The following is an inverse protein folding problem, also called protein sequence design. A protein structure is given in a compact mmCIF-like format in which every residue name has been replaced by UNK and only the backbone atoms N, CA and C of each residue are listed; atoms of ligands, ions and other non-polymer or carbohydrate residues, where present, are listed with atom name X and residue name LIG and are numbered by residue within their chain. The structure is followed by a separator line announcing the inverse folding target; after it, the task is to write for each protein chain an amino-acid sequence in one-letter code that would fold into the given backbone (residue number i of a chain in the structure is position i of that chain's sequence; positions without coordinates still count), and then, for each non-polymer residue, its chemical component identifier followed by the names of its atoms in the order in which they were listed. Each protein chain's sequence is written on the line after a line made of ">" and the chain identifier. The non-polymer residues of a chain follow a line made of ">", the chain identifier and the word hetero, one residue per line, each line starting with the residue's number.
data_IF_643054573927
#
_entry.id   IF_643054573927
#
_cell.length_a   1.000
_cell.length_b   1.000
_cell.length_c   1.000
_cell.angle_alpha   90.00
_cell.angle_beta   90.00
_cell.angle_gamma   90.00
#
_symmetry.space_group_name_H-M   'P 1'
#
loop_
_entity.id
_entity.type
_entity.pdbx_description
1 polymer ?
#
# COMPACT_ATOMS: atom_id res chain seq x y z
N UNK A 1 18.77 17.99 10.64
CA UNK A 1 17.46 17.28 10.29
C UNK A 1 18.45 15.65 10.14
N UNK A 2 18.39 14.35 11.31
CA UNK A 2 19.03 13.43 10.86
C UNK A 2 18.79 12.80 9.96
N UNK A 3 19.57 12.20 8.51
CA UNK A 3 18.75 11.44 7.61
C UNK A 3 18.73 9.79 7.82
N UNK A 4 19.04 9.82 9.23
CA UNK A 4 19.07 7.97 10.06
C UNK A 4 18.09 7.66 10.67
N UNK A 5 17.35 9.17 11.11
CA UNK A 5 15.84 8.64 12.04
C UNK A 5 14.69 8.40 10.90
N UNK A 6 14.99 7.85 9.60
CA UNK A 6 13.81 7.34 8.77
C UNK A 6 13.96 5.89 8.84
N UNK A 7 14.92 5.26 9.16
CA UNK A 7 15.30 4.17 9.13
C UNK A 7 14.74 2.87 10.28
N UNK A 8 14.51 3.27 10.95
CA UNK A 8 14.08 2.76 12.56
C UNK A 8 12.62 2.39 13.00
N UNK A 9 11.37 3.09 12.79
CA UNK A 9 10.60 3.09 13.50
C UNK A 9 9.52 2.89 11.89
N UNK A 10 9.54 1.75 10.86
CA UNK A 10 8.48 1.04 10.31
C UNK A 10 8.73 -0.23 10.35
N UNK A 11 8.27 -0.91 11.79
CA UNK A 11 7.43 -2.62 11.57
C UNK A 11 7.18 -2.56 10.13
N UNK A 12 8.21 -3.47 9.58
CA UNK A 12 7.65 -4.24 8.32
C UNK A 12 6.69 -4.72 8.25
N UNK A 13 5.49 -4.47 8.21
CA UNK A 13 4.03 -5.25 8.05
C UNK A 13 4.43 -6.11 7.06
N UNK A 14 4.23 -7.80 6.72
CA UNK A 14 4.13 -8.54 6.00
C UNK A 14 3.38 -8.33 4.67
N UNK A 15 2.42 -7.23 4.93
CA UNK A 15 1.41 -6.68 3.73
C UNK A 15 1.93 -5.36 2.92
N UNK A 16 3.38 -5.38 3.72
CA UNK A 16 3.75 -3.98 3.27
C UNK A 16 5.44 -4.44 2.47
N UNK A 17 5.78 -5.82 2.40
CA UNK A 17 7.02 -6.27 2.02
C UNK A 17 6.56 -6.15 0.67
N UNK A 18 7.66 -5.74 -0.41
CA UNK A 18 7.44 -5.46 -2.04
C UNK A 18 8.28 -6.58 -2.45
N UNK A 19 7.32 -7.66 -2.66
CA UNK A 19 7.63 -9.25 -3.18
C UNK A 19 7.57 -8.94 -4.57
N UNK A 20 8.95 -8.53 -5.06
CA UNK A 20 8.81 -8.20 -6.71
C UNK A 20 9.69 -6.90 -7.45
N UNK A 21 10.54 -6.26 -6.68
CA UNK A 21 11.70 -5.62 -7.31
C UNK A 21 12.32 -5.82 -8.17
N UNK A 22 12.82 -7.23 -7.70
CA UNK A 22 13.58 -7.95 -8.49
C UNK A 22 13.30 -8.17 -10.19
N UNK A 23 13.33 -7.85 -10.86
CA UNK A 23 13.22 -8.18 -12.36
C UNK A 23 14.20 -8.97 -12.79
N UNK A 24 14.63 -10.24 -12.18
CA UNK A 24 15.07 -10.84 -12.93
C UNK A 24 14.85 -11.81 -13.54
N UNK A 25 13.57 -11.84 -14.47
CA UNK A 25 12.95 -13.04 -15.17
C UNK A 25 14.09 -12.92 -16.60
N UNK A 26 15.14 -13.73 -16.13
CA UNK A 26 15.97 -13.98 -17.03
C UNK A 26 16.36 -15.73 -17.34
N UNK A 27 15.64 -16.71 -17.69
CA UNK A 27 15.78 -17.75 -17.85
C UNK A 27 17.07 -18.12 -19.01
N UNK A 28 18.33 -17.61 -18.47
CA UNK A 28 19.32 -17.51 -19.56
C UNK A 28 20.59 -17.51 -18.66
N UNK A 29 21.62 -18.61 -18.85
CA UNK A 29 22.64 -18.95 -18.45
C UNK A 29 23.95 -18.19 -18.96
N UNK A 30 23.99 -17.82 -17.87
CA UNK A 30 25.80 -16.98 -17.46
C UNK A 30 26.26 -16.88 -16.44
N UNK A 31 27.50 -17.88 -16.38
CA UNK A 31 27.93 -17.47 -14.95
C UNK A 31 28.74 -16.34 -14.71
N UNK A 32 28.02 -14.85 -13.89
CA UNK A 32 29.10 -14.16 -13.21
C UNK A 32 28.31 -13.55 -12.05
N UNK A 33 28.28 -13.64 -10.85
CA UNK A 33 27.87 -13.06 -9.58
C UNK A 33 27.56 -11.88 -9.83
N UNK A 34 26.23 -11.31 -9.83
CA UNK A 34 25.54 -9.95 -9.61
C UNK A 34 24.88 -10.23 -7.86
N UNK A 35 25.53 -10.76 -7.10
CA UNK A 35 25.15 -10.46 -5.57
C UNK A 35 24.14 -9.66 -4.92
N UNK A 36 23.47 -9.62 -4.01
CA UNK A 36 22.42 -8.29 -3.64
C UNK A 36 22.99 -7.42 -3.59
N UNK A 37 24.17 -7.08 -3.71
CA UNK A 37 24.76 -5.65 -3.61
C UNK A 37 24.78 -4.77 -4.73
N UNK A 38 23.43 -4.38 -5.69
CA UNK A 38 23.34 -3.31 -6.43
C UNK A 38 23.54 -2.17 -5.58
N UNK A 39 24.42 -1.17 -5.62
CA UNK A 39 24.06 0.18 -4.99
C UNK A 39 23.36 0.97 -4.88
N UNK A 40 22.21 0.15 -4.98
CA UNK A 40 20.99 1.14 -4.91
C UNK A 40 21.10 2.82 -3.59
N UNK A 41 21.91 3.24 -4.09
CA UNK A 41 21.49 4.63 -3.48
C UNK A 41 20.37 4.94 -2.54
N UNK A 42 20.62 5.06 -0.85
CA UNK A 42 19.56 5.23 0.03
C UNK A 42 18.74 6.22 -0.51
N UNK A 43 18.75 7.24 -1.31
CA UNK A 43 17.55 8.03 -1.74
C UNK A 43 16.70 7.21 -3.30
N UNK A 44 17.60 6.09 -4.02
CA UNK A 44 16.26 6.10 -4.41
C UNK A 44 15.36 4.71 -3.78
N UNK A 45 16.15 4.04 -2.91
CA UNK A 45 15.22 3.24 -2.42
C UNK A 45 14.06 3.90 -1.25
N UNK A 46 14.24 5.31 -1.12
CA UNK A 46 13.02 6.17 -0.88
C UNK A 46 12.25 6.29 -1.67
N UNK A 47 12.58 6.83 -2.41
CA UNK A 47 12.18 6.96 -4.11
C UNK A 47 10.93 5.87 -4.06
N UNK A 48 11.24 4.99 -4.49
CA UNK A 48 10.69 3.07 -4.94
C UNK A 48 10.10 3.10 -3.58
N UNK A 49 10.20 3.01 -1.86
CA UNK A 49 9.65 3.00 -1.08
C UNK A 49 8.01 3.81 -1.34
N UNK A 50 8.23 5.42 -1.34
CA UNK A 50 7.40 6.07 -1.73
C UNK A 50 6.35 5.55 -2.71
N UNK A 51 6.72 5.45 -4.20
CA UNK A 51 6.12 4.85 -5.09
C UNK A 51 5.28 3.55 -4.62
N UNK A 52 5.91 2.69 -4.08
CA UNK A 52 4.87 1.40 -3.89
C UNK A 52 4.09 1.74 -3.03
N UNK A 53 3.97 2.54 -1.66
CA UNK A 53 3.34 3.67 -0.62
C UNK A 53 1.75 3.66 -1.41
N UNK A 54 2.12 4.74 -2.42
CA UNK A 54 1.10 5.61 -3.06
C UNK A 54 0.55 4.69 -3.72
N UNK A 55 1.24 3.43 -4.81
CA UNK A 55 0.60 3.09 -5.45
C UNK A 55 -0.60 1.65 -4.72
N UNK A 56 -0.38 1.40 -3.37
CA UNK A 56 -1.05 0.44 -2.66
C UNK A 56 -1.95 1.80 -2.07
N UNK A 57 -1.79 2.85 -1.79
CA UNK A 57 -2.86 3.90 -1.26
C UNK A 57 -3.87 3.42 -2.57
N UNK A 58 -2.92 3.96 -3.98
CA UNK A 58 -4.53 3.64 -5.07
C UNK A 58 -5.26 2.47 -5.26
N UNK A 59 -4.64 1.26 -5.08
CA UNK A 59 -4.99 0.03 -5.36
C UNK A 59 -6.45 0.17 -3.33
N UNK A 60 -6.03 0.41 -2.46
CA UNK A 60 -6.86 0.49 -1.21
C UNK A 60 -8.17 1.45 -1.26
N UNK A 61 -7.49 2.52 -2.38
CA UNK A 61 -9.15 3.58 -2.32
C UNK A 61 -10.09 2.63 -3.51
N UNK A 62 -9.78 1.93 -4.79
CA UNK A 62 -10.71 1.25 -5.04
C UNK A 62 -11.37 0.58 -4.18
N UNK A 63 -11.11 -0.05 -3.60
CA UNK A 63 -11.78 -1.23 -2.63
C UNK A 63 -12.98 -0.09 -1.41
N UNK A 64 -12.17 1.19 -0.45
CA UNK A 64 -12.61 1.41 0.00
C UNK A 64 -13.77 2.47 -0.59
N UNK A 65 -13.71 3.00 -1.81
CA UNK A 65 -14.56 4.18 -2.54
C UNK A 65 -16.20 3.67 -2.36
N UNK A 66 -15.84 1.79 -2.74
CA UNK A 66 -17.01 0.93 -1.84
C UNK A 66 -18.27 1.37 -1.24
N UNK A 67 -17.60 1.40 0.33
CA UNK A 67 -17.56 1.66 1.58
C UNK A 67 -17.94 3.33 2.10
N UNK A 68 -17.57 4.03 0.70
CA UNK A 68 -17.26 5.50 0.89
C UNK A 68 -16.07 6.28 1.76
N UNK A 69 -14.93 5.33 1.80
CA UNK A 69 -14.05 5.57 2.46
C UNK A 69 -12.57 6.40 1.42
N UNK A 70 -11.79 6.93 1.90
CA UNK A 70 -10.70 7.28 1.46
C UNK A 70 -9.44 7.26 2.18
N UNK A 71 -8.21 6.51 1.80
CA UNK A 71 -6.98 6.30 2.39
C UNK A 71 -6.49 7.15 1.68
N UNK A 72 -5.25 8.20 2.48
CA UNK A 72 -4.05 8.93 2.00
C UNK A 72 -3.09 8.53 3.11
N UNK A 73 -1.73 8.90 1.89
CA UNK A 73 -0.79 8.68 2.90
C UNK A 73 -0.02 9.39 4.12
N UNK A 74 0.52 9.38 5.16
CA UNK A 74 0.65 10.43 6.13
C UNK A 74 1.74 9.93 6.66
N UNK A 75 2.68 11.53 6.74
CA UNK A 75 4.08 11.84 6.83
C UNK A 75 5.12 10.36 6.63
N UNK A 76 4.68 9.51 5.50
CA UNK A 76 5.33 8.71 4.98
C UNK A 76 5.83 7.42 5.84
N UNK A 77 4.72 7.35 6.91
CA UNK A 77 5.07 6.22 7.71
C UNK A 77 3.44 5.93 8.35
N UNK A 78 2.50 6.65 8.24
CA UNK A 78 1.10 6.01 8.70
C UNK A 78 0.23 6.24 7.77
N UNK A 79 -1.07 5.74 7.56
CA UNK A 79 -1.96 6.30 6.55
C UNK A 79 -3.03 6.95 7.44
N UNK A 80 -3.85 7.85 6.56
CA UNK A 80 -5.14 8.62 7.05
C UNK A 80 -5.90 8.14 6.20
N UNK A 81 -7.37 7.37 7.50
CA UNK A 81 -8.72 7.31 6.69
C UNK A 81 -9.76 8.18 6.61
N UNK A 82 -10.32 9.00 5.77
CA UNK A 82 -11.78 9.61 6.27
C UNK A 82 -13.03 8.87 5.62
N UNK A 83 -13.31 9.55 6.19
CA UNK A 83 -14.90 9.23 5.57
C UNK A 83 -15.60 10.59 4.53
N UNK A 84 -16.32 10.26 3.84
CA UNK A 84 -17.39 11.45 3.59
C UNK A 84 -17.92 12.82 4.12
N UNK A 85 -18.35 12.09 5.49
CA UNK A 85 -18.57 13.04 6.97
C UNK A 85 -17.35 13.85 7.48
N UNK A 86 -16.63 13.85 6.95
CA UNK A 86 -15.39 14.59 7.08
C UNK A 86 -14.35 14.05 8.56
N UNK A 87 -14.56 13.12 8.94
CA UNK A 87 -14.22 12.47 10.30
C UNK A 87 -12.78 11.64 9.49
N UNK A 88 -11.78 11.58 10.06
CA UNK A 88 -10.83 11.09 9.82
C UNK A 88 -9.98 10.65 11.01
N UNK A 89 -9.37 9.16 10.66
CA UNK A 89 -8.90 8.41 11.94
C UNK A 89 -6.90 8.11 11.41
N UNK A 90 -6.45 7.97 11.92
CA UNK A 90 -4.62 7.46 11.46
C UNK A 90 -4.73 6.00 11.74
N UNK A 91 -4.25 4.86 10.93
CA UNK A 91 -4.01 3.83 10.48
C UNK A 91 -2.34 3.26 10.29
N UNK A 92 -1.94 2.89 11.49
CA UNK A 92 -0.38 2.35 11.04
C UNK A 92 0.05 1.74 10.36
N UNK A 93 -0.68 0.63 9.63
CA UNK A 93 -0.71 -0.66 9.25
C UNK A 93 -1.93 -0.90 8.24
N UNK A 94 -1.29 -1.94 7.20
CA UNK A 94 -2.87 -2.49 6.81
C UNK A 94 -3.82 -3.54 7.23
N UNK A 95 -3.24 -4.42 8.59
CA UNK A 95 -3.59 -4.76 9.14
C UNK A 95 -4.80 -3.82 10.37
N UNK A 96 -4.29 -2.85 10.80
CA UNK A 96 -4.92 -2.05 11.42
C UNK A 96 -5.79 -1.09 10.52
N UNK A 97 -5.83 -1.15 9.35
CA UNK A 97 -6.93 -0.02 8.49
C UNK A 97 -8.31 -0.90 8.45
N UNK A 98 -8.73 -2.76 8.47
CA UNK A 98 -9.92 -2.41 7.99
C UNK A 98 -11.03 -2.83 9.29
N UNK A 99 -10.03 -2.86 10.55
CA UNK A 99 -11.29 -3.01 11.85
C UNK A 99 -11.63 -1.25 12.09
N UNK A 100 -10.26 0.00 11.26
CA UNK A 100 -10.72 0.97 11.45
C UNK A 100 -11.87 1.69 10.85
N UNK A 101 -11.58 1.17 9.49
CA UNK A 101 -12.68 0.77 8.38
C UNK A 101 -13.91 0.39 8.49
N UNK A 102 -13.99 -1.08 9.23
CA UNK A 102 -15.32 -1.07 9.68
C UNK A 102 -15.95 -0.21 10.78
N UNK A 103 -15.21 0.20 11.74
CA UNK A 103 -16.08 0.99 12.89
C UNK A 103 -16.18 2.17 12.19
N UNK A 104 -15.43 2.83 11.25
CA UNK A 104 -16.30 4.07 10.77
C UNK A 104 -17.41 4.24 9.53
N UNK A 105 -17.06 3.05 8.98
CA UNK A 105 -18.30 2.79 7.73
C UNK A 105 -19.09 2.07 8.41
N UNK A 106 -19.29 1.92 9.92
CA UNK A 106 -20.36 1.17 10.77
C UNK A 106 -20.95 0.41 9.98
N UNK A 107 -20.18 -0.75 8.44
CA UNK A 107 -20.77 -1.58 8.33
C UNK A 107 -19.76 -2.90 8.12
N UNK A 108 -20.21 -3.80 8.24
CA UNK A 108 -19.15 -5.33 8.05
C UNK A 108 -18.87 -5.43 6.55
N UNK A 109 -17.15 -5.56 6.47
CA UNK A 109 -16.06 -5.48 5.82
C UNK A 109 -16.05 -6.76 4.91
N UNK A 110 -16.88 -7.33 4.23
CA UNK A 110 -16.92 -8.75 3.73
C UNK A 110 -15.96 -8.47 2.46
N UNK A 111 -14.84 -9.16 2.45
CA UNK A 111 -14.00 -9.21 0.92
C UNK A 111 -14.80 -10.06 0.03
N UNK A 112 -15.46 -11.19 0.06
CA UNK A 112 -16.13 -11.48 -0.78
C UNK A 112 -17.81 -11.39 -0.92
N UNK A 113 -18.10 -10.19 -0.48
CA UNK A 113 -19.61 -9.66 -0.63
C UNK A 113 -19.81 -9.71 -2.26
N UNK A 114 -20.39 -10.17 -2.72
CA UNK A 114 -21.33 -10.07 -4.03
C UNK A 114 -21.46 -8.81 -4.74
N UNK A 115 -21.73 -7.54 -3.93
CA UNK A 115 -21.80 -6.34 -4.45
C UNK A 115 -20.72 -5.81 -4.54
N UNK A 116 -19.72 -5.92 -3.99
CA UNK A 116 -18.43 -5.36 -3.44
C UNK A 116 -17.84 -6.33 -4.88
N UNK A 117 -17.32 -7.25 -5.41
CA UNK A 117 -17.30 -8.20 -6.31
C UNK A 117 -18.13 -7.38 -7.50
N UNK A 118 -18.98 -6.98 -7.49
CA UNK A 118 -20.09 -6.16 -9.22
C UNK A 118 -19.28 -5.20 -9.11
N UNK A 119 -18.69 -4.51 -8.14
CA UNK A 119 -18.20 -3.19 -8.38
C UNK A 119 -17.00 -2.78 -8.55
N UNK A 120 -16.06 -3.95 -8.48
CA UNK A 120 -14.85 -3.99 -8.50
C UNK A 120 -14.48 -4.32 -10.16
N UNK A 121 -15.12 -4.73 -10.50
CA UNK A 121 -15.27 -5.21 -11.68
C UNK A 121 -15.59 -4.51 -13.01
N UNK A 122 -16.90 -3.58 -12.45
CA UNK A 122 -17.14 -2.27 -13.58
C UNK A 122 -16.09 -1.58 -12.93
N UNK A 123 -15.54 -1.10 -12.17
CA UNK A 123 -14.45 0.04 -11.81
C UNK A 123 -12.98 -0.44 -12.34
N UNK A 124 -12.62 -1.79 -12.18
CA UNK A 124 -11.30 -2.13 -13.40
C UNK A 124 -11.65 -2.02 -15.09
N UNK A 125 -12.64 -1.82 -15.37
CA UNK A 125 -12.56 -1.22 -17.02
C UNK A 125 -12.49 0.00 -17.30
N UNK A 126 -12.40 0.89 -16.17
CA UNK A 126 -11.94 2.62 -16.47
C UNK A 126 -11.28 2.82 -16.31
N UNK A 127 -9.53 2.32 -15.99
CA UNK A 127 -8.07 2.62 -16.45
C UNK A 127 -7.53 1.63 -16.95
N UNK A 128 -7.82 2.04 -18.85
CA UNK A 128 -6.83 1.95 -19.94
C UNK A 128 -6.75 2.97 -20.62
#
# INVERSE_FOLDING_TARGET
>A
MCVLCGELISSFHWADENYGSDKSDNYGSDANLRGPNAVISANENARERKRARLKRVGLLNQILAFYGLKIGDWQGAKFMLHDKKGQSVIVNDLGDLWGKAQNLAKKEMDALDSNLLAFLNQNTNTTH
#
